data_IF_098274815682
#
_entry.id   IF_098274815682
#
_cell.length_a   1.000
_cell.length_b   1.000
_cell.length_c   1.000
_cell.angle_alpha   90.00
_cell.angle_beta   90.00
_cell.angle_gamma   90.00
#
_symmetry.space_group_name_H-M   'P 1'
#
loop_
_entity.id
_entity.type
_entity.pdbx_description
1 polymer ?
#
# COMPACT_ATOMS: atom_id res chain seq x y z
N UNK A 1 18.62 4.87 -25.52
CA UNK A 1 18.69 6.10 -24.11
C UNK A 1 17.42 6.83 -23.44
N UNK A 2 16.67 6.81 -22.77
CA UNK A 2 15.78 7.73 -22.59
C UNK A 2 15.80 9.01 -22.88
N UNK A 3 14.69 9.92 -23.46
CA UNK A 3 14.89 11.54 -23.45
C UNK A 3 15.34 11.86 -21.36
N UNK A 4 16.16 13.17 -21.58
CA UNK A 4 16.00 13.77 -20.53
C UNK A 4 14.98 14.42 -20.55
N UNK A 5 14.37 14.63 -18.69
CA UNK A 5 13.43 15.40 -18.47
C UNK A 5 13.14 16.77 -19.27
N UNK A 6 12.10 17.43 -19.60
CA UNK A 6 12.10 18.78 -19.89
C UNK A 6 11.18 19.56 -19.20
N UNK A 7 11.12 20.48 -19.40
CA UNK A 7 9.68 21.41 -18.66
C UNK A 7 8.60 21.05 -19.09
N UNK A 8 7.77 20.95 -18.41
CA UNK A 8 6.33 20.45 -18.35
C UNK A 8 5.81 19.06 -18.45
N UNK A 9 6.91 18.39 -18.48
CA UNK A 9 7.36 16.58 -18.06
C UNK A 9 6.45 16.24 -16.11
N UNK A 10 5.89 15.22 -16.37
CA UNK A 10 5.75 15.12 -15.19
C UNK A 10 6.13 13.44 -14.75
N UNK A 11 6.05 13.26 -13.42
CA UNK A 11 6.77 12.30 -13.42
C UNK A 11 5.52 10.81 -12.63
N UNK A 12 5.19 9.65 -13.61
CA UNK A 12 4.49 9.10 -13.07
C UNK A 12 4.82 7.42 -12.60
N UNK A 13 4.00 7.44 -11.24
CA UNK A 13 4.52 5.93 -10.87
C UNK A 13 3.50 5.09 -11.15
N UNK A 14 3.44 3.96 -11.65
CA UNK A 14 2.40 2.84 -12.38
C UNK A 14 1.94 2.06 -11.45
N UNK A 15 2.09 2.16 -10.28
CA UNK A 15 1.18 1.15 -9.08
C UNK A 15 2.22 -0.07 -8.77
N UNK A 16 1.95 -0.88 -7.94
CA UNK A 16 2.14 -2.39 -7.52
C UNK A 16 3.32 -1.79 -7.02
N UNK A 17 3.71 -1.08 -6.03
CA UNK A 17 4.21 -0.22 -4.80
C UNK A 17 4.27 -1.45 -3.53
N UNK A 18 3.26 -1.88 -3.54
CA UNK A 18 3.29 -2.79 -2.56
C UNK A 18 3.18 -4.39 -3.67
N UNK A 19 4.31 -4.83 -3.05
CA UNK A 19 4.95 -5.68 -4.50
C UNK A 19 4.50 -7.35 -3.56
N UNK A 20 5.57 -7.84 -4.20
CA UNK A 20 5.52 -9.91 -3.40
C UNK A 20 6.76 -9.96 -2.62
N UNK A 21 7.72 -8.73 -2.92
CA UNK A 21 8.94 -8.76 -2.06
C UNK A 21 9.30 -7.89 -0.65
N UNK A 22 10.75 -8.26 0.14
CA UNK A 22 10.49 -8.32 1.44
C UNK A 22 10.48 -6.90 1.98
N UNK A 23 11.22 -5.99 0.71
CA UNK A 23 11.44 -4.54 0.59
C UNK A 23 10.42 -3.71 0.52
N UNK A 24 8.86 -4.11 1.06
CA UNK A 24 7.70 -3.15 0.57
C UNK A 24 8.13 -1.76 1.32
N UNK A 25 8.07 -1.80 2.91
CA UNK A 25 8.34 -0.72 3.45
C UNK A 25 9.17 0.38 3.00
N UNK A 26 10.07 -0.23 2.94
CA UNK A 26 11.06 0.47 2.41
C UNK A 26 10.82 1.31 1.04
N UNK A 27 10.34 -0.08 -0.31
CA UNK A 27 10.09 1.10 -1.45
C UNK A 27 9.31 2.17 -0.87
N UNK A 28 8.25 2.02 0.10
CA UNK A 28 7.52 2.97 0.01
C UNK A 28 7.79 4.31 0.79
N UNK A 29 9.06 3.90 1.48
CA UNK A 29 9.67 5.15 2.28
C UNK A 29 11.06 5.83 1.16
N UNK A 30 11.21 4.89 0.20
CA UNK A 30 12.14 5.46 -0.64
C UNK A 30 11.37 6.14 -1.95
N UNK A 31 10.44 5.56 -2.27
CA UNK A 31 9.00 6.41 -3.31
C UNK A 31 8.85 8.12 -2.68
N UNK A 32 8.54 7.89 -1.18
CA UNK A 32 8.69 9.50 -0.56
C UNK A 32 9.53 9.90 -0.33
N UNK A 33 11.09 9.57 -0.09
CA UNK A 33 12.15 9.99 -0.34
C UNK A 33 12.02 10.71 -1.16
N UNK A 34 12.38 10.10 -2.64
CA UNK A 34 12.29 10.74 -3.74
C UNK A 34 11.22 12.03 -4.37
N UNK A 35 10.34 11.71 -3.66
CA UNK A 35 9.05 12.25 -4.38
C UNK A 35 9.11 13.75 -3.75
N UNK A 36 10.29 13.83 -2.50
CA UNK A 36 10.58 14.89 -1.40
C UNK A 36 11.38 16.15 -2.38
N UNK A 37 12.48 15.27 -2.80
CA UNK A 37 13.66 15.39 -3.27
C UNK A 37 13.32 15.82 -4.74
N UNK A 38 12.58 15.40 -5.19
CA UNK A 38 12.05 15.96 -6.96
C UNK A 38 11.22 17.24 -6.90
N UNK A 39 10.21 17.05 -6.06
CA UNK A 39 9.54 18.29 -6.03
C UNK A 39 10.06 19.54 -5.33
N UNK A 40 11.19 19.65 -4.72
CA UNK A 40 12.77 20.50 -4.34
C UNK A 40 13.39 20.93 -5.74
N UNK A 41 13.21 20.26 -6.78
CA UNK A 41 13.98 21.21 -7.99
C UNK A 41 13.02 21.68 -8.71
N UNK A 42 13.44 23.27 -8.63
CA UNK A 42 12.45 24.13 -9.69
C UNK A 42 12.97 23.82 -10.77
N UNK A 43 11.73 23.80 -11.60
CA UNK A 43 10.78 24.30 -11.75
C UNK A 43 9.47 22.97 -11.59
N UNK A 44 9.99 21.78 -11.28
CA UNK A 44 8.79 20.83 -10.80
C UNK A 44 8.89 21.15 -9.34
N UNK A 45 7.70 21.84 -8.52
CA UNK A 45 7.81 22.62 -7.34
C UNK A 45 5.90 22.16 -6.66
N UNK A 46 5.02 21.78 -7.93
CA UNK A 46 3.97 21.26 -7.63
C UNK A 46 3.48 19.77 -7.30
N UNK A 47 2.69 19.72 -6.01
CA UNK A 47 2.11 18.26 -5.77
C UNK A 47 1.88 17.32 -6.93
N UNK A 48 1.59 17.84 -7.71
CA UNK A 48 0.84 17.25 -9.32
C UNK A 48 1.98 16.70 -10.39
N UNK A 49 3.08 17.42 -9.84
CA UNK A 49 4.54 16.91 -10.55
C UNK A 49 5.46 15.54 -10.77
N UNK A 50 4.21 15.17 -9.32
CA UNK A 50 4.80 13.43 -9.10
C UNK A 50 3.20 12.71 -8.85
N UNK A 51 2.65 11.82 -9.52
CA UNK A 51 1.84 11.41 -9.52
C UNK A 51 2.07 9.75 -9.19
N UNK A 52 1.03 9.32 -8.23
CA UNK A 52 1.26 7.65 -8.12
C UNK A 52 -0.23 7.31 -8.65
N UNK A 53 -0.13 6.15 -9.33
CA UNK A 53 -1.02 5.32 -9.51
C UNK A 53 -1.51 4.30 -8.68
N UNK A 54 -2.12 3.69 -8.68
CA UNK A 54 -2.88 3.03 -8.40
C UNK A 54 -2.90 1.39 -8.86
N UNK A 55 -1.81 0.44 -8.43
CA UNK A 55 -2.13 -0.70 -9.00
C UNK A 55 -2.96 -1.78 -8.27
N UNK A 56 -2.90 -3.68 -8.56
CA UNK A 56 -3.64 -4.54 -8.27
C UNK A 56 -3.07 -4.71 -6.72
N UNK A 57 -2.20 -4.44 -6.20
CA UNK A 57 -1.88 -4.66 -5.37
C UNK A 57 -2.26 -3.50 -3.89
N UNK A 58 -1.97 -2.37 -4.52
CA UNK A 58 -2.92 -1.51 -3.18
C UNK A 58 -4.46 -1.27 -3.31
N UNK A 59 -4.72 -2.01 -4.56
CA UNK A 59 -6.44 -2.30 -4.53
C UNK A 59 -6.95 -3.35 -3.43
N UNK A 60 -6.00 -4.33 -3.63
CA UNK A 60 -5.81 -6.10 -2.78
C UNK A 60 -5.85 -5.61 -1.19
N UNK A 61 -4.70 -4.53 -0.77
CA UNK A 61 -4.25 -4.34 0.15
C UNK A 61 -5.85 -3.39 1.06
N UNK A 62 -6.48 -2.27 0.05
CA UNK A 62 -7.89 -1.49 0.66
C UNK A 62 -8.94 -2.33 0.86
N UNK A 63 -8.60 -3.60 -0.15
CA UNK A 63 -9.54 -4.45 0.48
C UNK A 63 -9.75 -5.29 1.36
N UNK A 64 -7.94 -5.99 1.40
CA UNK A 64 -7.77 -6.27 2.77
C UNK A 64 -8.28 -5.73 4.05
N UNK A 65 -8.03 -4.42 4.32
CA UNK A 65 -8.90 -3.77 5.30
C UNK A 65 -10.03 -3.70 6.27
N UNK A 66 -10.72 -4.20 4.67
CA UNK A 66 -12.43 -3.70 4.45
C UNK A 66 -12.57 -5.65 4.95
N UNK A 67 -11.84 -6.49 5.05
CA UNK A 67 -12.71 -8.05 4.92
C UNK A 67 -13.55 -8.26 5.78
N UNK A 68 -14.09 -7.58 6.92
CA UNK A 68 -14.84 -7.86 7.67
C UNK A 68 -16.32 -7.38 7.02
N UNK A 69 -16.12 -6.91 6.18
CA UNK A 69 -17.46 -7.13 5.42
C UNK A 69 -17.53 -7.93 3.96
N UNK A 70 -16.93 -9.00 3.90
CA UNK A 70 -17.09 -10.11 3.03
C UNK A 70 -17.87 -10.98 3.85
N UNK A 71 -18.77 -11.57 2.90
CA UNK A 71 -19.72 -13.01 2.79
C UNK A 71 -18.57 -14.11 3.13
N UNK A 72 -17.76 -14.51 2.61
CA UNK A 72 -16.33 -15.54 3.23
C UNK A 72 -14.83 -14.99 3.10
N UNK A 73 -15.14 -14.44 4.38
CA UNK A 73 -14.00 -13.43 4.90
C UNK A 73 -12.47 -14.25 4.97
N UNK A 74 -12.36 -15.88 5.21
CA UNK A 74 -11.52 -16.74 5.51
C UNK A 74 -11.09 -16.59 3.92
N UNK A 75 -12.11 -17.53 3.18
CA UNK A 75 -12.10 -17.59 1.49
C UNK A 75 -11.40 -16.70 0.82
N UNK A 76 -11.36 -15.09 0.78
CA UNK A 76 -11.30 -14.26 0.27
C UNK A 76 -9.72 -13.89 1.09
N UNK A 77 -9.71 -13.99 2.02
CA UNK A 77 -8.22 -14.13 2.34
C UNK A 77 -7.17 -15.00 1.79
N UNK A 78 -7.44 -16.43 2.04
CA UNK A 78 -6.53 -17.05 1.61
C UNK A 78 -6.60 -16.83 -0.30
N UNK A 79 -7.84 -16.08 -0.62
CA UNK A 79 -7.36 -15.90 -2.25
C UNK A 79 -6.43 -14.96 -2.62
N UNK A 80 -6.22 -13.56 -1.74
CA UNK A 80 -5.83 -12.84 -1.53
C UNK A 80 -3.96 -13.03 -1.42
N UNK A 81 -4.05 -13.93 -0.43
CA UNK A 81 -2.62 -14.49 0.15
C UNK A 81 -2.02 -15.08 -1.19
N UNK A 82 -2.66 -16.14 -1.39
CA UNK A 82 -2.20 -16.55 -2.76
C UNK A 82 -1.89 -15.50 -4.01
N UNK A 83 -2.24 -14.28 -3.66
CA UNK A 83 -1.64 -13.38 -5.18
C UNK A 83 -0.60 -11.97 -4.31
N UNK A 84 -0.03 -12.60 -3.00
CA UNK A 84 0.89 -12.29 -2.45
C UNK A 84 0.68 -10.75 -1.60
N UNK A 85 -0.54 -10.37 -1.13
CA UNK A 85 -0.70 -9.37 -0.40
C UNK A 85 -0.14 -10.01 1.42
N UNK A 86 0.45 -11.54 1.37
CA UNK A 86 1.28 -11.94 2.87
C UNK A 86 2.40 -10.83 2.77
N UNK A 87 3.25 -10.10 1.96
CA UNK A 87 4.18 -9.66 1.90
C UNK A 87 3.92 -8.25 2.61
N UNK A 88 3.13 -7.39 2.21
CA UNK A 88 2.40 -6.30 2.52
C UNK A 88 2.27 -6.65 4.60
N UNK A 89 1.24 -7.78 4.42
CA UNK A 89 0.69 -7.56 5.51
C UNK A 89 2.15 -7.69 6.44
N UNK A 90 3.48 -8.75 6.29
CA UNK A 90 4.39 -8.70 6.98
C UNK A 90 5.07 -7.54 7.08
N UNK A 91 5.03 -6.60 5.87
CA UNK A 91 5.81 -4.89 6.06
C UNK A 91 5.20 -4.26 7.09
N UNK A 92 4.06 -4.67 7.41
CA UNK A 92 3.13 -3.91 8.15
C UNK A 92 2.57 -4.30 9.32
N UNK A 93 3.53 -5.39 9.62
CA UNK A 93 3.39 -6.38 10.87
C UNK A 93 2.35 -7.01 11.02
N UNK A 94 1.87 -7.45 10.13
CA UNK A 94 0.66 -8.60 10.49
C UNK A 94 1.23 -9.91 9.95
N UNK A 95 0.38 -10.99 10.77
CA UNK A 95 0.77 -12.01 9.78
C UNK A 95 -0.53 -12.75 9.15
N UNK A 96 -0.40 -13.28 8.45
CA UNK A 96 -1.38 -14.64 7.69
C UNK A 96 -2.48 -15.49 9.00
N UNK A 97 -2.10 -16.10 9.46
CA UNK A 97 -2.36 -16.73 10.58
C UNK A 97 -3.08 -16.17 11.83
N UNK A 98 -2.91 -14.77 12.18
CA UNK A 98 -3.56 -14.06 12.93
C UNK A 98 -5.29 -13.50 11.88
N UNK A 99 -5.26 -13.51 10.80
CA UNK A 99 -5.99 -12.73 9.65
C UNK A 99 -6.83 -14.09 9.53
N UNK A 100 -6.50 -15.40 9.52
CA UNK A 100 -7.23 -16.93 9.56
C UNK A 100 -7.98 -16.90 10.91
N UNK A 101 -7.21 -16.62 12.01
CA UNK A 101 -8.13 -16.89 13.13
C UNK A 101 -9.16 -15.81 13.44
N UNK A 102 -8.84 -14.75 13.22
CA UNK A 102 -9.66 -12.95 13.11
C UNK A 102 -10.93 -13.74 12.45
N UNK A 103 -11.12 -14.35 11.15
CA UNK A 103 -12.37 -14.76 10.29
C UNK A 103 -12.95 -16.07 10.85
N UNK A 104 -12.43 -17.19 11.52
CA UNK A 104 -12.73 -18.14 12.00
C UNK A 104 -13.71 -17.42 13.27
N UNK A 105 -13.30 -16.81 14.04
CA UNK A 105 -13.55 -16.40 15.27
C UNK A 105 -14.89 -15.01 15.13
N UNK A 106 -15.15 -14.42 14.09
CA UNK A 106 -15.98 -13.62 13.42
C UNK A 106 -15.57 -12.42 13.61
N UNK A 107 -16.71 -11.73 12.85
CA UNK A 107 -16.37 -9.84 12.56
C UNK A 107 -15.71 -9.17 13.53
N UNK A 108 -16.50 -9.31 14.88
CA UNK A 108 -15.42 -8.69 15.57
C UNK A 108 -14.14 -8.88 15.68
N UNK A 109 -13.33 -10.17 15.92
CA UNK A 109 -11.97 -10.13 16.00
C UNK A 109 -11.49 -9.89 14.50
N UNK A 110 -12.15 -9.81 13.78
CA UNK A 110 -11.53 -10.19 12.12
C UNK A 110 -11.66 -8.18 12.06
N UNK A 111 -12.54 -7.33 12.70
CA UNK A 111 -12.39 -5.91 12.40
C UNK A 111 -11.59 -4.97 13.73
N UNK A 112 -10.87 -5.93 14.80
CA UNK A 112 -9.42 -5.41 15.63
C UNK A 112 -8.57 -6.24 14.92
N UNK A 113 -8.61 -7.42 14.28
CA UNK A 113 -7.32 -7.85 13.48
C UNK A 113 -6.86 -6.41 12.28
N UNK A 114 -7.87 -5.92 11.13
CA UNK A 114 -7.93 -4.55 10.39
C UNK A 114 -7.52 -3.52 11.07
N UNK A 115 -7.54 -2.91 11.93
CA UNK A 115 -7.72 -1.78 12.30
C UNK A 115 -6.34 -2.07 13.15
N UNK A 116 -6.06 -2.97 13.12
CA UNK A 116 -4.39 -2.72 14.15
C UNK A 116 -3.95 -2.52 12.72
N UNK A 117 -4.13 -3.63 11.84
CA UNK A 117 -2.93 -3.32 10.70
C UNK A 117 -3.08 -2.08 10.33
N UNK A 118 -4.64 -1.18 10.13
CA UNK A 118 -4.50 0.12 9.91
C UNK A 118 -3.65 0.93 11.37
N UNK A 119 -3.63 0.66 11.85
CA UNK A 119 -2.35 1.31 13.23
C UNK A 119 -0.81 1.53 12.54
N UNK A 120 -0.61 0.62 11.99
CA UNK A 120 0.64 0.01 11.74
C UNK A 120 1.67 0.92 10.78
N UNK A 121 0.59 0.44 9.41
CA UNK A 121 0.53 1.57 8.21
C UNK A 121 0.29 2.79 8.93
N UNK A 122 -0.54 3.48 9.58
CA UNK A 122 -0.29 4.80 9.84
C UNK A 122 0.78 5.60 10.72
N UNK A 123 0.95 4.85 11.58
CA UNK A 123 2.92 4.53 12.52
C UNK A 123 3.53 4.84 11.26
N UNK A 124 3.88 4.50 9.91
CA UNK A 124 4.38 4.93 9.47
C UNK A 124 4.57 5.77 8.61
N UNK A 125 5.62 6.72 8.83
CA UNK A 125 5.49 8.67 7.98
C UNK A 125 5.12 8.40 6.80
N UNK A 126 4.17 9.13 6.31
CA UNK A 126 3.34 8.93 5.03
C UNK A 126 2.93 8.15 4.18
N UNK A 127 3.32 7.04 4.73
CA UNK A 127 2.66 5.44 4.18
C UNK A 127 0.94 5.44 3.75
N UNK A 128 0.61 6.13 4.51
CA UNK A 128 -0.85 6.07 4.70
C UNK A 128 -1.83 7.19 4.03
N UNK A 129 -0.86 8.33 3.73
CA UNK A 129 -1.08 9.39 2.90
C UNK A 129 -0.95 8.93 1.76
N UNK A 130 0.08 8.58 1.36
CA UNK A 130 0.53 8.39 0.34
C UNK A 130 -0.72 7.55 -0.38
N UNK A 131 -1.10 5.83 0.21
CA UNK A 131 -2.39 5.21 -0.24
C UNK A 131 -3.33 5.88 -0.08
N UNK A 132 -3.74 6.65 0.35
CA UNK A 132 -4.60 7.45 0.08
C UNK A 132 -5.12 8.91 -0.81
N UNK A 133 -3.94 9.11 -1.67
CA UNK A 133 -3.51 9.97 -2.39
C UNK A 133 -3.57 9.41 -3.94
N UNK A 134 -3.59 7.74 -4.03
CA UNK A 134 -3.11 7.24 -5.15
C UNK A 134 -4.33 7.68 -6.21
N UNK A 135 -4.17 7.82 -7.18
CA UNK A 135 -4.86 8.11 -8.60
C UNK A 135 -5.63 7.07 -9.49
#
# INVERSE_FOLDING_TARGET
>A
MAPRLAFGDRLVYLGNYLGVGPEIYGTIAELLRFRRIFLSIPPYTDTADVVFLRGAQEEMWQKLLQLQFSVRPAEVLEWMLARGVDATLTAYGGAAEDGLNGAAQGAMALTAWTSALRATARAAPGHDALMSALK
#
